data_IF_754347833926
#
_entry.id   IF_754347833926
#
_cell.length_a   1.000
_cell.length_b   1.000
_cell.length_c   1.000
_cell.angle_alpha   90.00
_cell.angle_beta   90.00
_cell.angle_gamma   90.00
#
_symmetry.space_group_name_H-M   'P 1'
#
loop_
_entity.id
_entity.type
_entity.pdbx_description
1 polymer ?
#
# COMPACT_ATOMS: atom_id res chain seq x y z
N UNK A 1 16.33 6.60 4.33
CA UNK A 1 16.86 7.07 2.98
C UNK A 1 17.79 5.55 2.51
N UNK A 2 17.70 5.28 1.25
CA UNK A 2 18.33 4.18 1.09
C UNK A 2 19.40 5.04 0.49
N UNK A 3 19.88 6.18 0.04
CA UNK A 3 21.13 6.51 -0.57
C UNK A 3 22.62 6.55 1.05
N UNK A 4 21.82 6.44 2.28
CA UNK A 4 22.44 6.94 3.48
C UNK A 4 22.17 5.67 4.64
N UNK A 5 21.29 4.49 3.98
CA UNK A 5 21.01 3.06 5.29
C UNK A 5 20.79 2.21 4.65
N UNK A 6 21.97 0.80 4.77
CA UNK A 6 21.29 -0.20 4.34
C UNK A 6 19.86 -1.02 4.59
N UNK A 7 19.83 -1.91 3.85
CA UNK A 7 18.57 -2.31 4.10
C UNK A 7 18.42 -4.05 3.66
N UNK A 8 17.66 -5.09 4.23
CA UNK A 8 17.82 -6.24 3.98
C UNK A 8 17.76 -6.76 2.27
N UNK A 9 18.71 -6.86 1.44
CA UNK A 9 18.78 -7.03 0.35
C UNK A 9 18.32 -8.21 0.17
N UNK A 10 18.17 -9.19 0.69
CA UNK A 10 17.56 -10.84 0.71
C UNK A 10 15.86 -10.93 0.72
N UNK A 11 15.49 -9.37 1.46
CA UNK A 11 14.16 -9.18 1.26
C UNK A 11 13.30 -8.45 0.77
N UNK A 12 13.98 -7.19 0.52
CA UNK A 12 13.62 -5.99 -0.69
C UNK A 12 14.65 -6.28 -1.53
N UNK A 13 13.92 -6.45 -3.01
CA UNK A 13 14.96 -6.14 -4.26
C UNK A 13 14.24 -4.85 -4.60
N UNK A 14 15.65 -3.56 -3.91
CA UNK A 14 15.34 -2.10 -4.57
C UNK A 14 16.38 -1.53 -5.72
N UNK A 15 15.68 -1.81 -7.24
CA UNK A 15 16.27 -1.57 -7.81
C UNK A 15 16.31 -0.14 -8.61
N UNK A 16 15.97 0.71 -7.74
CA UNK A 16 15.31 2.14 -8.18
C UNK A 16 14.51 2.78 -7.30
N UNK A 17 14.26 4.16 -7.77
CA UNK A 17 13.84 4.90 -6.80
C UNK A 17 12.41 5.49 -7.13
N UNK A 18 11.10 5.91 -6.06
CA UNK A 18 10.90 5.08 -5.18
C UNK A 18 10.53 3.65 -5.54
N UNK A 19 10.90 2.30 -4.66
CA UNK A 19 10.54 1.02 -4.65
C UNK A 19 9.89 1.15 -3.50
N UNK A 20 8.64 0.65 -3.04
CA UNK A 20 7.61 0.71 -2.10
C UNK A 20 7.24 -0.59 -1.47
N UNK A 21 7.77 -1.03 -0.26
CA UNK A 21 6.57 -2.29 0.26
C UNK A 21 5.69 -2.17 1.10
N UNK A 22 4.53 -3.24 1.43
CA UNK A 22 3.74 -2.98 2.81
C UNK A 22 4.19 -4.34 3.37
N UNK A 23 4.70 -3.89 4.98
CA UNK A 23 4.94 -5.30 5.78
C UNK A 23 3.41 -5.30 6.53
N UNK A 24 3.16 -6.53 6.65
CA UNK A 24 1.85 -6.82 7.47
C UNK A 24 2.05 -7.16 9.07
N UNK A 25 0.86 -7.40 10.10
CA UNK A 25 1.48 -7.65 11.07
C UNK A 25 1.58 -9.15 11.32
N UNK A 26 1.58 -10.37 10.52
CA UNK A 26 1.83 -11.38 10.35
C UNK A 26 2.94 -11.46 9.77
N UNK A 27 3.55 -10.85 9.27
CA UNK A 27 5.09 -10.65 8.37
C UNK A 27 4.79 -10.97 6.83
N UNK A 28 3.87 -10.96 6.46
CA UNK A 28 3.62 -10.81 4.87
C UNK A 28 4.01 -9.39 4.44
N UNK A 29 5.00 -9.37 3.65
CA UNK A 29 5.87 -8.46 2.88
C UNK A 29 5.29 -8.37 1.52
N UNK A 30 4.83 -7.55 0.83
CA UNK A 30 4.40 -7.18 -0.98
C UNK A 30 4.67 -5.94 -1.22
N UNK A 31 5.31 -5.86 -2.03
CA UNK A 31 5.72 -4.66 -2.86
C UNK A 31 4.21 -3.86 -3.72
N UNK A 32 4.68 -3.12 -3.63
CA UNK A 32 3.30 -1.88 -3.93
C UNK A 32 3.79 -1.29 -5.60
N UNK A 33 3.04 -1.98 -6.29
CA UNK A 33 3.26 -1.75 -8.11
C UNK A 33 2.00 -0.93 -8.50
N UNK A 34 1.30 -0.52 -8.12
CA UNK A 34 -0.05 0.16 -7.55
C UNK A 34 0.21 2.48 -8.32
N UNK A 35 -0.55 2.70 -8.60
CA UNK A 35 -0.51 4.08 -8.95
C UNK A 35 -0.34 5.06 -7.68
N UNK A 36 0.75 6.10 -7.88
CA UNK A 36 1.41 6.93 -6.41
C UNK A 36 0.37 7.92 -6.41
N UNK A 37 -1.13 7.88 -6.12
CA UNK A 37 -2.06 8.11 -5.76
C UNK A 37 -2.57 8.01 -4.52
N UNK A 38 -3.18 8.64 -3.62
CA UNK A 38 -3.36 8.29 -2.25
C UNK A 38 -4.65 7.44 -2.13
N UNK A 39 -5.66 7.34 -3.09
CA UNK A 39 -7.06 6.68 -3.15
C UNK A 39 -6.39 4.95 -3.37
N UNK A 40 -4.81 4.91 -4.51
CA UNK A 40 -4.44 3.61 -4.97
C UNK A 40 -3.88 3.00 -3.35
N UNK A 41 -2.95 3.99 -2.73
CA UNK A 41 -2.32 3.41 -1.58
C UNK A 41 -3.13 2.98 -0.44
N UNK A 42 -4.32 4.16 -0.30
CA UNK A 42 -5.13 3.27 0.56
C UNK A 42 -6.18 1.89 0.23
N UNK A 43 -6.66 1.29 -1.08
CA UNK A 43 -6.93 0.38 -1.32
C UNK A 43 -5.93 -0.88 -1.60
N UNK A 44 -4.51 -0.68 -1.39
CA UNK A 44 -3.65 -1.73 -1.12
C UNK A 44 -3.38 -2.09 -0.22
N UNK A 45 -3.50 -0.79 0.82
CA UNK A 45 -3.58 -1.32 1.95
C UNK A 45 -4.51 -1.86 2.64
N UNK A 46 -5.81 -1.78 2.70
CA UNK A 46 -6.89 -2.01 2.94
C UNK A 46 -6.87 -3.59 2.15
N UNK A 47 -6.20 -4.46 1.09
CA UNK A 47 -6.37 -5.14 0.72
C UNK A 47 -5.68 -6.17 0.82
N UNK A 48 -4.46 -5.75 1.44
CA UNK A 48 -2.95 -6.61 2.26
C UNK A 48 -2.92 -6.30 3.95
N UNK A 49 -3.80 -5.06 4.53
CA UNK A 49 -3.92 -5.52 5.57
C UNK A 49 -4.38 -7.05 6.39
N UNK A 50 -3.79 -7.23 7.89
CA UNK A 50 -4.14 -8.36 8.63
C UNK A 50 -5.74 -8.47 8.57
N UNK A 51 -6.68 -8.90 8.42
CA UNK A 51 -7.69 -9.38 8.89
C UNK A 51 -8.08 -9.22 10.22
N UNK A 52 -8.22 -8.18 11.15
CA UNK A 52 -8.93 -8.55 12.24
C UNK A 52 -10.31 -8.43 12.11
N UNK A 53 -10.53 -9.60 12.89
CA UNK A 53 -12.18 -9.74 13.15
C UNK A 53 -13.05 -8.90 13.46
N UNK A 54 -12.98 -7.78 12.86
CA UNK A 54 -14.25 -6.62 12.94
C UNK A 54 -13.57 -5.52 12.57
N UNK A 55 -14.17 -4.67 11.79
CA UNK A 55 -15.33 -3.80 11.45
C UNK A 55 -15.45 -3.81 9.98
N UNK A 56 -16.92 -3.79 9.85
CA UNK A 56 -17.61 -4.09 8.57
C UNK A 56 -17.49 -1.89 8.37
N UNK A 57 -17.30 -1.61 6.89
CA UNK A 57 -17.91 0.26 6.96
C UNK A 57 -16.82 1.31 6.52
N UNK A 58 -16.10 0.86 5.58
CA UNK A 58 -16.61 2.51 4.89
C UNK A 58 -16.42 2.38 3.56
N UNK A 59 -17.98 2.36 2.82
CA UNK A 59 -18.06 2.44 1.47
C UNK A 59 -18.30 3.97 1.09
N UNK A 60 -17.34 4.46 0.77
CA UNK A 60 -17.11 6.16 0.41
C UNK A 60 -17.80 5.83 -1.04
N UNK A 61 -19.15 6.06 -1.42
CA UNK A 61 -19.78 6.68 -2.31
C UNK A 61 -19.71 8.33 -2.36
N UNK A 62 -19.09 8.16 -3.61
CA UNK A 62 -19.54 9.49 -4.28
C UNK A 62 -19.18 9.56 -5.81
N UNK A 63 -20.35 8.96 -6.32
CA UNK A 63 -19.89 9.55 -7.66
C UNK A 63 -20.17 11.33 -8.00
N UNK A 64 -19.23 11.57 -8.24
CA UNK A 64 -19.62 13.42 -8.84
C UNK A 64 -20.22 13.26 -10.20
N UNK A 65 -21.17 12.61 -10.77
CA UNK A 65 -21.73 13.03 -12.00
C UNK A 65 -22.46 14.39 -12.00
N UNK A 66 -21.85 15.47 -11.91
CA UNK A 66 -22.75 17.02 -11.91
C UNK A 66 -21.95 17.44 -13.45
N UNK A 67 -22.78 17.00 -14.48
CA UNK A 67 -23.25 17.37 -15.78
C UNK A 67 -24.29 18.74 -15.83
N UNK A 68 -23.08 20.30 -16.28
CA UNK A 68 -23.90 21.19 -16.63
C UNK A 68 -22.83 22.21 -16.83
#
# INVERSE_FOLDING_TARGET
>A
DATANDYPMDIFDVKGYPTMYFSSANGKIVQYEGDRTKEDIIDFIQKNKDTIVQAESVKDDVPVKDEL
#
